data_IF_340438310666
#
_entry.id   IF_340438310666
#
_cell.length_a   1.000
_cell.length_b   1.000
_cell.length_c   1.000
_cell.angle_alpha   90.00
_cell.angle_beta   90.00
_cell.angle_gamma   90.00
#
_symmetry.space_group_name_H-M   'P 1'
#
loop_
_entity.id
_entity.type
_entity.pdbx_description
1 polymer ?
#
# COMPACT_ATOMS: atom_id res chain seq x y z
N UNK A 1 -9.84 -76.62 31.98
CA UNK A 1 -8.90 -76.65 33.26
C UNK A 1 -7.94 -77.57 33.00
N UNK A 2 -7.22 -76.81 33.52
CA UNK A 2 -5.37 -77.18 33.41
C UNK A 2 -4.84 -76.93 32.56
N UNK A 3 -3.54 -76.21 32.41
CA UNK A 3 -2.56 -75.81 33.37
C UNK A 3 -1.71 -74.81 32.92
N UNK A 4 -1.94 -73.46 32.94
CA UNK A 4 -1.53 -72.37 34.39
C UNK A 4 0.52 -72.93 34.45
N UNK A 5 1.18 -72.03 33.78
CA UNK A 5 2.67 -71.87 34.26
C UNK A 5 3.46 -72.34 33.73
N UNK A 6 4.23 -71.77 33.16
CA UNK A 6 6.03 -71.67 33.49
C UNK A 6 6.68 -70.82 33.09
N UNK A 7 6.96 -69.87 33.07
CA UNK A 7 8.27 -68.81 33.91
C UNK A 7 8.78 -68.53 32.25
N UNK A 8 9.10 -67.22 31.70
CA UNK A 8 9.99 -66.40 32.40
C UNK A 8 11.33 -66.34 31.42
N UNK A 9 11.80 -65.15 31.73
CA UNK A 9 13.00 -64.90 30.73
C UNK A 9 12.61 -63.91 29.69
N UNK A 10 12.40 -62.74 29.59
CA UNK A 10 13.19 -61.79 29.89
C UNK A 10 13.82 -61.24 28.26
N UNK A 11 13.52 -59.86 27.73
CA UNK A 11 14.21 -59.13 27.23
C UNK A 11 14.47 -59.06 26.05
N UNK A 12 14.82 -57.93 25.15
CA UNK A 12 15.69 -57.28 23.78
C UNK A 12 15.41 -58.28 23.10
N UNK A 13 15.28 -57.52 21.80
CA UNK A 13 15.73 -56.78 20.73
C UNK A 13 14.15 -56.54 19.62
N UNK A 14 14.19 -55.26 19.55
CA UNK A 14 14.35 -54.26 18.51
C UNK A 14 13.75 -54.58 17.00
N UNK A 15 12.59 -53.82 16.79
CA UNK A 15 12.59 -53.57 15.31
C UNK A 15 11.29 -53.02 15.15
N UNK A 16 11.24 -51.56 15.03
CA UNK A 16 11.29 -50.30 14.25
C UNK A 16 9.79 -50.92 12.79
N UNK A 17 8.62 -50.39 13.26
CA UNK A 17 8.35 -49.90 11.30
C UNK A 17 6.97 -48.88 12.03
N UNK A 18 6.64 -48.09 12.92
CA UNK A 18 5.82 -46.99 12.48
C UNK A 18 5.93 -46.20 11.35
N UNK A 19 5.47 -46.29 10.31
CA UNK A 19 5.20 -45.30 9.57
C UNK A 19 4.09 -43.93 10.01
N UNK A 20 5.29 -43.37 10.28
CA UNK A 20 4.57 -41.66 10.15
C UNK A 20 4.39 -41.34 9.11
N UNK A 21 3.14 -40.74 8.54
CA UNK A 21 2.82 -39.94 7.32
C UNK A 21 3.36 -38.55 7.67
N UNK A 22 4.15 -37.89 7.27
CA UNK A 22 5.01 -36.73 7.33
C UNK A 22 3.35 -35.58 6.79
N UNK A 23 2.46 -35.41 7.02
CA UNK A 23 1.90 -33.85 6.83
C UNK A 23 2.90 -33.05 7.06
N UNK A 24 3.87 -32.75 5.88
CA UNK A 24 4.55 -31.44 5.90
C UNK A 24 3.11 -30.29 6.06
N UNK A 25 2.59 -29.99 6.92
CA UNK A 25 1.61 -28.53 6.70
C UNK A 25 2.74 -27.43 5.98
N UNK A 26 2.96 -26.80 5.29
CA UNK A 26 3.37 -25.88 4.80
C UNK A 26 3.38 -24.72 5.51
N UNK A 27 4.03 -24.25 6.74
CA UNK A 27 3.78 -23.43 7.44
C UNK A 27 4.01 -22.09 6.50
N UNK A 28 2.70 -21.29 6.64
CA UNK A 28 2.68 -19.82 6.10
C UNK A 28 3.33 -18.98 6.87
N UNK A 29 4.77 -18.80 6.89
CA UNK A 29 5.21 -17.91 7.81
C UNK A 29 5.93 -17.11 6.86
N UNK A 30 5.14 -15.61 6.39
CA UNK A 30 5.46 -14.86 5.41
C UNK A 30 5.99 -14.07 6.24
N UNK A 31 7.82 -14.21 5.98
CA UNK A 31 8.52 -13.56 6.22
C UNK A 31 8.36 -12.06 6.12
N UNK A 32 9.01 -11.16 7.07
CA UNK A 32 9.25 -9.72 6.54
C UNK A 32 10.03 -9.49 5.90
N UNK A 33 10.94 -10.36 5.49
CA UNK A 33 12.14 -10.41 4.41
C UNK A 33 11.53 -10.50 2.94
N UNK A 34 10.51 -11.64 2.95
CA UNK A 34 10.05 -11.14 1.72
C UNK A 34 9.19 -10.28 0.76
N UNK A 35 8.30 -9.39 2.39
CA UNK A 35 7.40 -8.28 1.88
C UNK A 35 8.40 -7.17 1.36
N UNK A 36 9.72 -7.31 1.73
CA UNK A 36 10.54 -5.90 1.32
C UNK A 36 11.45 -6.06 0.33
N UNK A 37 11.81 -7.70 -0.27
CA UNK A 37 12.60 -8.00 -1.59
C UNK A 37 11.30 -7.52 -2.86
N UNK A 38 10.39 -7.45 -2.41
CA UNK A 38 9.00 -7.27 -3.54
C UNK A 38 8.91 -5.46 -4.53
N UNK A 39 10.03 -4.94 -3.66
CA UNK A 39 10.24 -3.63 -4.74
C UNK A 39 10.44 -3.08 -5.67
N UNK A 40 11.17 -4.03 -6.48
CA UNK A 40 11.71 -4.30 -7.72
C UNK A 40 11.20 -4.35 -8.69
N UNK A 41 10.45 -5.56 -8.40
CA UNK A 41 9.84 -6.62 -9.61
C UNK A 41 8.47 -6.61 -9.23
N UNK A 42 7.66 -5.48 -8.83
CA UNK A 42 6.19 -5.57 -8.81
C UNK A 42 5.82 -5.35 -9.85
N UNK A 43 4.72 -5.99 -10.48
CA UNK A 43 4.11 -6.04 -11.93
C UNK A 43 2.61 -4.95 -11.74
N UNK A 44 2.74 -4.57 -10.47
CA UNK A 44 0.91 -3.98 -10.24
C UNK A 44 1.31 -2.64 -9.47
N UNK A 45 0.78 -1.53 -9.32
CA UNK A 45 0.84 -0.61 -8.33
C UNK A 45 0.46 0.82 -8.95
N UNK A 46 1.43 1.85 -8.32
CA UNK A 46 1.35 3.38 -8.93
C UNK A 46 2.58 3.60 -9.07
N UNK A 47 2.32 3.78 -10.49
CA UNK A 47 3.50 4.83 -11.31
C UNK A 47 3.18 6.04 -11.15
N UNK A 48 3.80 6.71 -10.37
CA UNK A 48 4.59 8.41 -10.09
C UNK A 48 5.05 8.86 -10.84
N UNK A 49 4.75 10.43 -11.24
CA UNK A 49 5.72 11.13 -12.38
C UNK A 49 6.94 11.31 -11.47
N UNK A 50 8.09 10.61 -11.80
CA UNK A 50 8.88 11.02 -11.77
C UNK A 50 9.87 9.73 -11.11
N UNK A 51 9.02 8.51 -10.64
CA UNK A 51 10.03 7.26 -9.86
C UNK A 51 9.06 5.91 -10.75
N UNK A 52 10.85 5.58 -11.20
CA UNK A 52 10.61 3.98 -11.39
C UNK A 52 9.80 3.17 -10.86
N UNK A 53 9.74 3.20 -9.74
CA UNK A 53 8.99 2.02 -8.43
C UNK A 53 6.92 2.19 -8.79
N UNK A 54 6.90 0.93 -8.84
CA UNK A 54 5.22 0.68 -8.53
C UNK A 54 5.18 0.80 -7.18
N UNK A 55 5.53 0.83 -6.31
CA UNK A 55 5.45 0.31 -4.91
C UNK A 55 5.75 1.50 -3.93
N UNK A 56 6.45 2.61 -4.69
CA UNK A 56 7.01 4.01 -4.07
C UNK A 56 6.27 5.67 -4.11
N UNK A 57 5.43 5.79 -3.62
CA UNK A 57 5.17 7.49 -4.05
C UNK A 57 6.06 8.12 -3.34
N UNK A 58 6.46 8.98 -4.07
CA UNK A 58 7.31 10.40 -3.30
C UNK A 58 6.76 11.95 -3.26
N UNK A 59 6.16 12.29 -2.39
CA UNK A 59 5.42 13.60 -2.25
C UNK A 59 6.20 14.70 -2.06
N UNK A 60 6.20 15.72 -2.71
CA UNK A 60 7.15 16.85 -2.45
C UNK A 60 6.78 17.18 -1.30
N UNK A 61 7.15 18.16 -0.36
CA UNK A 61 7.33 18.91 1.26
C UNK A 61 8.08 19.51 0.89
N UNK A 62 7.51 20.90 1.00
CA UNK A 62 8.53 22.11 1.47
C UNK A 62 8.58 22.19 3.44
N UNK A 63 9.47 22.50 3.67
CA UNK A 63 10.31 22.29 4.95
C UNK A 63 10.84 24.20 5.30
N UNK A 64 10.14 24.72 6.19
CA UNK A 64 10.63 25.90 6.40
C UNK A 64 10.86 25.99 8.22
N UNK A 65 12.69 26.39 8.00
CA UNK A 65 13.14 26.63 9.13
C UNK A 65 13.56 28.12 9.64
N UNK A 66 14.19 27.76 11.08
CA UNK A 66 14.70 29.29 11.51
C UNK A 66 13.35 29.76 12.53
N UNK A 67 13.32 31.45 12.62
CA UNK A 67 12.79 31.69 13.56
C UNK A 67 11.04 31.35 13.16
N UNK A 68 10.57 31.24 11.87
CA UNK A 68 9.21 30.93 11.40
C UNK A 68 8.85 29.27 10.53
N UNK A 69 8.88 28.39 11.56
CA UNK A 69 9.18 26.61 11.07
C UNK A 69 7.84 26.69 10.79
N UNK A 70 7.63 25.37 9.71
CA UNK A 70 6.94 24.73 8.73
C UNK A 70 6.48 24.11 7.98
N UNK A 71 5.55 23.35 7.41
CA UNK A 71 5.85 22.28 6.85
C UNK A 71 4.46 22.27 5.68
N UNK A 72 4.51 22.35 4.53
CA UNK A 72 3.99 22.43 3.51
C UNK A 72 4.09 21.06 2.53
N UNK A 73 2.74 20.04 2.40
CA UNK A 73 3.06 18.93 1.77
C UNK A 73 2.14 19.52 0.27
N UNK A 74 2.82 19.10 -0.35
CA UNK A 74 2.15 19.09 -2.39
C UNK A 74 1.16 17.94 -2.84
N UNK A 75 0.77 18.22 -3.87
CA UNK A 75 0.20 17.00 -4.14
C UNK A 75 1.22 16.23 -5.12
N UNK A 76 1.12 14.79 -5.18
CA UNK A 76 1.90 14.17 -6.46
C UNK A 76 0.47 13.96 -7.69
N UNK A 77 1.35 13.28 -8.72
CA UNK A 77 0.25 12.51 -9.56
C UNK A 77 0.73 11.20 -10.08
N UNK A 78 0.16 10.28 -10.32
CA UNK A 78 0.60 9.09 -11.23
C UNK A 78 -0.91 8.61 -11.26
N UNK A 79 -0.59 7.35 -11.80
CA UNK A 79 -1.28 6.06 -12.52
C UNK A 79 -1.80 4.79 -12.19
N UNK A 80 -2.35 3.76 -11.97
CA UNK A 80 -2.59 2.65 -11.51
C UNK A 80 -2.39 1.83 -12.77
N UNK A 81 -0.99 1.09 -12.72
CA UNK A 81 -0.85 -0.02 -13.53
C UNK A 81 -0.71 -1.42 -13.05
N UNK A 82 -1.60 -2.13 -13.78
CA UNK A 82 -0.88 -3.86 -13.93
C UNK A 82 -0.69 -4.36 -15.29
N UNK A 83 0.42 -5.23 -15.38
CA UNK A 83 1.02 -5.96 -16.45
C UNK A 83 0.77 -6.83 -16.77
N UNK A 84 -0.66 -7.61 -16.17
CA UNK A 84 -1.31 -8.91 -16.45
C UNK A 84 -2.71 -8.50 -16.64
N UNK A 85 -3.24 -7.43 -16.35
CA UNK A 85 -4.58 -6.76 -16.75
C UNK A 85 -4.32 -5.95 -17.39
N UNK A 86 -4.39 -6.24 -19.03
CA UNK A 86 -4.54 -5.37 -19.86
C UNK A 86 -5.58 -4.11 -20.34
N UNK A 87 -5.66 -3.03 -20.07
CA UNK A 87 -6.59 -1.73 -20.36
C UNK A 87 -7.07 -1.86 -21.45
N UNK A 88 -8.66 -2.01 -21.24
CA UNK A 88 -9.98 -1.97 -22.06
C UNK A 88 -10.88 -0.92 -22.18
N UNK A 89 -11.59 -0.75 -23.39
CA UNK A 89 -12.92 0.58 -23.16
C UNK A 89 -13.69 -0.73 -22.14
N UNK A 90 -14.42 0.37 -21.34
CA UNK A 90 -15.06 0.51 -20.29
C UNK A 90 -14.35 0.02 -19.12
N UNK A 91 -13.26 -0.25 -18.91
CA UNK A 91 -12.71 -0.55 -17.86
C UNK A 91 -12.70 0.56 -16.67
N UNK A 92 -13.07 0.54 -15.57
CA UNK A 92 -12.31 1.45 -14.57
C UNK A 92 -11.59 0.39 -13.15
N UNK A 93 -10.56 1.45 -12.90
CA UNK A 93 -10.27 0.94 -11.57
C UNK A 93 -10.32 1.65 -10.44
N UNK A 94 -11.13 1.42 -9.27
CA UNK A 94 -11.25 2.15 -7.93
C UNK A 94 -10.54 1.52 -6.97
N UNK A 95 -9.66 2.80 -6.43
CA UNK A 95 -8.44 2.65 -5.37
C UNK A 95 -9.33 3.00 -4.09
N UNK A 96 -8.83 2.52 -3.01
CA UNK A 96 -9.21 2.47 -1.86
C UNK A 96 -8.03 2.61 -0.65
N UNK A 97 -8.21 2.87 0.11
CA UNK A 97 -6.98 3.48 1.20
C UNK A 97 -7.20 3.12 2.65
N UNK A 98 -7.07 1.97 3.23
CA UNK A 98 -7.02 1.87 4.59
C UNK A 98 -5.79 1.81 5.88
N UNK A 99 -5.28 2.96 5.15
CA UNK A 99 -4.33 3.43 6.50
C UNK A 99 -4.82 3.82 7.55
N UNK A 100 -4.12 3.22 8.45
CA UNK A 100 -4.20 3.90 9.89
C UNK A 100 -4.61 5.81 10.01
N UNK A 101 -5.62 5.86 10.81
CA UNK A 101 -5.68 7.26 10.46
C UNK A 101 -6.91 7.79 9.26
N UNK A 102 -7.08 7.07 8.71
CA UNK A 102 -8.18 7.11 7.70
C UNK A 102 -9.48 6.32 8.07
N UNK A 103 -10.38 6.82 8.00
CA UNK A 103 -12.12 6.32 8.23
C UNK A 103 -11.83 4.91 7.57
N UNK A 104 -11.89 3.49 8.25
CA UNK A 104 -12.39 2.53 7.87
C UNK A 104 -13.52 2.11 7.42
N UNK A 105 -14.81 2.83 7.79
CA UNK A 105 -16.06 2.42 7.16
C UNK A 105 -16.53 3.35 6.12
N UNK A 106 -15.44 4.47 5.84
CA UNK A 106 -15.83 5.60 4.67
C UNK A 106 -14.34 5.49 4.21
N UNK A 107 -13.29 4.84 3.79
CA UNK A 107 -12.24 4.64 3.14
C UNK A 107 -12.08 5.76 2.02
N UNK A 108 -10.88 6.67 2.04
CA UNK A 108 -10.47 7.53 0.62
C UNK A 108 -10.52 6.72 -0.60
N UNK A 109 -11.17 7.07 -1.42
CA UNK A 109 -11.40 6.60 -2.76
C UNK A 109 -11.23 7.28 -3.86
N UNK A 110 -10.49 6.50 -4.68
CA UNK A 110 -10.82 7.36 -6.29
C UNK A 110 -11.06 6.30 -7.50
N UNK A 111 -11.92 6.88 -8.41
CA UNK A 111 -12.25 5.92 -9.58
C UNK A 111 -11.43 6.34 -10.74
N UNK A 112 -11.01 5.61 -11.65
CA UNK A 112 -10.76 5.98 -12.72
C UNK A 112 -10.61 5.16 -13.78
N UNK A 113 -10.61 5.81 -15.22
CA UNK A 113 -10.51 5.03 -16.17
C UNK A 113 -9.22 4.42 -16.53
N UNK A 114 -9.41 2.56 -17.23
CA UNK A 114 -8.95 2.05 -16.97
C UNK A 114 -8.67 1.19 -18.67
N UNK A 115 -8.83 2.05 -19.74
CA UNK A 115 -9.37 2.05 -20.97
C UNK A 115 -8.66 2.39 -21.99
N UNK A 116 -7.42 3.01 -21.81
CA UNK A 116 -6.40 3.19 -22.24
C UNK A 116 -4.86 3.30 -21.83
N UNK A 117 -4.43 3.22 -23.02
CA UNK A 117 -2.85 3.26 -23.35
C UNK A 117 -2.06 1.55 -22.41
N UNK A 118 -1.68 2.50 -21.35
CA UNK A 118 -0.65 0.84 -20.48
C UNK A 118 -1.34 1.27 -18.96
N UNK A 119 -2.16 1.71 -18.69
CA UNK A 119 -2.38 2.38 -16.90
C UNK A 119 -3.31 3.14 -17.43
N UNK A 120 -4.01 3.54 -16.11
CA UNK A 120 -5.34 4.70 -15.44
C UNK A 120 -5.19 5.71 -15.94
N UNK A 121 -6.35 6.24 -15.86
CA UNK A 121 -6.37 7.48 -16.67
C UNK A 121 -5.81 8.39 -14.83
N UNK A 122 -5.35 9.93 -14.47
CA UNK A 122 -4.76 10.30 -14.18
C UNK A 122 -5.52 10.66 -12.62
N UNK A 123 -4.65 10.47 -11.37
CA UNK A 123 -4.73 10.29 -10.13
C UNK A 123 -4.04 11.48 -9.35
N UNK A 124 -4.82 11.60 -8.17
CA UNK A 124 -3.77 12.95 -7.25
C UNK A 124 -3.94 12.06 -5.99
N UNK A 125 -2.73 12.48 -5.12
CA UNK A 125 -2.50 12.04 -3.80
C UNK A 125 -1.59 13.12 -2.94
N UNK A 126 -2.78 13.14 -2.02
CA UNK A 126 -2.29 14.32 -0.89
C UNK A 126 -2.38 13.76 0.49
N UNK A 127 -1.36 13.87 1.12
CA UNK A 127 -1.54 14.20 2.34
C UNK A 127 -2.76 14.34 3.35
N UNK A 128 -3.98 13.89 3.82
CA UNK A 128 -5.11 14.33 3.99
C UNK A 128 -5.73 13.24 4.64
N UNK A 129 -6.75 13.82 6.16
CA UNK A 129 -6.95 13.10 6.66
C UNK A 129 -8.67 12.38 6.60
N UNK A 130 -9.02 13.70 5.61
CA UNK A 130 -10.34 13.92 4.97
C UNK A 130 -10.90 12.89 3.43
N UNK A 131 -11.51 12.36 3.13
CA UNK A 131 -12.32 11.88 2.25
C UNK A 131 -12.23 12.97 0.93
N UNK A 132 -12.20 12.86 -0.37
CA UNK A 132 -11.60 14.45 -0.90
C UNK A 132 -12.25 13.09 -2.87
N UNK A 133 -12.72 13.68 -3.72
CA UNK A 133 -13.50 13.44 -4.74
C UNK A 133 -12.29 13.90 -5.90
N UNK A 134 -11.11 14.81 -5.38
CA UNK A 134 -10.36 15.12 -6.44
C UNK A 134 -8.89 14.14 -6.13
N UNK A 135 -8.89 13.74 -4.95
CA UNK A 135 -7.37 12.94 -4.67
C UNK A 135 -7.78 11.98 -3.67
N UNK A 136 -7.00 10.84 -4.41
CA UNK A 136 -6.46 9.86 -2.89
C UNK A 136 -5.83 10.38 -2.12
N UNK A 137 -6.78 10.24 -0.78
CA UNK A 137 -5.74 10.53 0.52
C UNK A 137 -4.80 9.80 1.06
N UNK A 138 -3.69 10.26 1.31
CA UNK A 138 -2.29 9.47 1.74
C UNK A 138 -1.71 9.53 2.94
N UNK A 139 -1.61 8.32 4.14
CA UNK A 139 -0.73 8.86 5.27
C UNK A 139 0.73 9.01 4.89
N UNK A 140 1.70 9.54 5.80
CA UNK A 140 3.29 9.13 6.01
C UNK A 140 3.53 7.48 5.78
N UNK A 141 4.85 6.87 4.97
CA UNK A 141 4.94 5.31 4.99
C UNK A 141 3.81 4.55 4.69
N UNK A 142 3.80 3.43 4.80
CA UNK A 142 2.96 2.18 4.45
C UNK A 142 1.87 2.21 4.29
N UNK A 143 0.81 2.39 3.00
CA UNK A 143 -0.13 2.53 2.79
C UNK A 143 -0.94 1.21 2.71
N UNK A 144 -2.23 0.53 3.04
CA UNK A 144 -2.76 -0.36 2.41
C UNK A 144 -3.49 0.09 1.23
N UNK A 145 -3.60 -0.39 -0.05
CA UNK A 145 -4.36 0.33 -1.50
C UNK A 145 -4.91 -0.77 -1.72
N UNK A 146 -6.10 -1.05 -1.69
CA UNK A 146 -7.33 -1.71 -2.00
C UNK A 146 -7.56 -1.24 -3.36
N UNK A 147 -7.65 -2.39 -4.52
CA UNK A 147 -8.11 -1.91 -6.06
C UNK A 147 -9.23 -2.91 -6.33
N UNK A 148 -9.74 -2.08 -7.35
CA UNK A 148 -11.17 -3.55 -7.97
C UNK A 148 -10.49 -3.31 -9.29
N UNK A 149 -10.20 -3.75 -10.66
CA UNK A 149 -10.37 -3.37 -12.07
C UNK A 149 -12.17 -4.02 -12.30
N UNK A 150 -12.90 -2.85 -12.96
CA UNK A 150 -14.19 -3.15 -12.73
C UNK A 150 -14.46 -2.60 -14.74
N UNK A 151 -15.45 -4.02 -15.10
CA UNK A 151 -16.20 -3.77 -16.03
C UNK A 151 -16.99 -3.00 -16.18
N UNK A 152 -17.50 -1.97 -16.65
CA UNK A 152 -18.74 -1.08 -16.94
C UNK A 152 -19.44 -1.18 -18.16
N UNK A 153 -19.09 -2.28 -19.35
CA UNK A 153 -19.47 -2.26 -20.50
C UNK A 153 -21.54 -2.01 -20.11
N UNK A 154 -21.83 -2.94 -19.27
CA UNK A 154 -22.92 -2.77 -18.85
C UNK A 154 -23.32 -2.41 -17.13
N UNK A 155 -23.45 -0.46 -17.21
CA UNK A 155 -23.49 0.11 -16.03
C UNK A 155 -24.23 -0.45 -15.15
N UNK A 156 -25.47 -1.18 -15.41
CA UNK A 156 -26.13 -2.03 -14.35
C UNK A 156 -25.63 -2.99 -13.95
N UNK A 157 -24.81 -3.40 -14.46
CA UNK A 157 -24.61 -4.96 -13.58
C UNK A 157 -22.98 -4.84 -13.83
N UNK A 158 -22.10 -4.14 -13.29
CA UNK A 158 -20.38 -4.05 -13.31
C UNK A 158 -19.69 -5.10 -12.82
N UNK A 159 -19.02 -6.23 -13.41
CA UNK A 159 -18.60 -7.15 -13.46
C UNK A 159 -16.99 -6.68 -12.80
N UNK A 160 -16.76 -7.58 -11.85
CA UNK A 160 -15.50 -7.40 -11.03
C UNK A 160 -14.43 -8.41 -12.45
N UNK A 161 -13.44 -7.90 -12.66
CA UNK A 161 -12.65 -8.11 -13.38
C UNK A 161 -11.18 -8.80 -12.41
N UNK A 162 -10.71 -7.84 -11.97
CA UNK A 162 -9.59 -8.03 -10.90
C UNK A 162 -9.49 -7.38 -9.28
N UNK A 163 -9.56 -8.26 -8.62
CA UNK A 163 -9.07 -7.37 -7.08
C UNK A 163 -7.79 -7.71 -6.59
N UNK A 164 -7.65 -6.68 -5.37
CA UNK A 164 -6.64 -6.96 -4.55
C UNK A 164 -6.50 -6.23 -3.52
N UNK A 165 -4.80 -6.34 -2.65
CA UNK A 165 -4.34 -4.98 -2.13
C UNK A 165 -2.66 -4.95 -2.23
N UNK A 166 -2.29 -3.63 -2.73
CA UNK A 166 -0.85 -3.83 -2.45
C UNK A 166 -0.38 -2.59 -1.24
N UNK A 167 0.58 -2.72 -1.20
CA UNK A 167 1.63 -1.75 -0.07
C UNK A 167 1.87 -0.61 -0.94
N UNK A 168 1.91 0.53 -0.84
CA UNK A 168 2.64 1.77 -1.05
C UNK A 168 3.46 2.29 -0.10
N UNK A 169 4.67 2.40 -0.13
CA UNK A 169 5.27 3.18 0.44
C UNK A 169 5.00 4.79 0.61
N UNK A 170 4.62 5.78 0.87
CA UNK A 170 4.33 6.92 1.05
C UNK A 170 5.53 7.73 1.20
N UNK A 171 6.59 7.91 0.55
CA UNK A 171 7.80 9.00 1.04
C UNK A 171 7.79 10.65 0.93
N UNK A 172 8.69 11.28 1.22
CA UNK A 172 8.65 13.18 1.21
C UNK A 172 10.04 13.11 0.56
N UNK A 173 10.15 14.23 -0.42
CA UNK A 173 11.16 14.53 -1.35
C UNK A 173 11.25 16.24 -0.51
N UNK A 174 11.98 16.21 0.32
CA UNK A 174 12.13 17.53 0.93
C UNK A 174 13.08 18.78 0.56
N UNK A 175 12.27 20.26 0.47
CA UNK A 175 12.94 20.99 -0.03
C UNK A 175 13.04 21.83 1.45
N UNK A 176 14.11 22.12 1.48
CA UNK A 176 14.00 22.93 3.19
C UNK A 176 14.49 24.28 2.64
N UNK A 177 14.06 25.77 3.18
CA UNK A 177 13.99 26.73 3.08
C UNK A 177 14.33 27.33 4.55
N UNK A 178 15.29 28.36 4.39
CA UNK A 178 15.30 29.24 5.48
C UNK A 178 13.84 30.06 5.72
N UNK A 179 13.36 30.64 7.14
CA UNK A 179 11.80 31.38 7.26
C UNK A 179 12.35 32.13 8.45
N UNK A 180 12.51 33.15 8.39
CA UNK A 180 13.23 34.12 9.45
C UNK A 180 11.65 34.88 9.70
N UNK A 181 11.56 36.15 11.06
CA UNK A 181 11.04 36.91 10.70
C UNK A 181 11.03 38.13 10.22
N UNK A 182 10.05 38.93 9.54
CA UNK A 182 10.17 40.22 8.93
C UNK A 182 9.77 40.92 9.93
N UNK A 183 10.06 42.44 9.88
CA UNK A 183 9.80 43.24 10.61
C UNK A 183 8.67 44.37 10.06
N UNK A 184 7.51 44.73 10.44
CA UNK A 184 6.49 45.62 9.46
C UNK A 184 7.00 47.14 10.36
N UNK A 185 7.18 47.88 9.56
CA UNK A 185 6.95 49.04 10.20
C UNK A 185 5.82 49.45 10.34
N UNK A 186 4.50 49.48 9.23
CA UNK A 186 2.87 49.66 9.44
C UNK A 186 2.68 49.00 10.93
N UNK A 187 2.98 47.76 11.59
CA UNK A 187 2.39 47.07 12.24
C UNK A 187 3.29 47.36 13.45
N UNK A 188 4.49 47.68 13.52
CA UNK A 188 5.65 47.94 14.37
C UNK A 188 5.80 46.17 15.26
N UNK A 189 5.14 45.36 14.01
CA UNK A 189 5.90 44.14 15.06
C UNK A 189 6.82 42.66 13.92
N UNK A 190 6.91 42.42 14.60
CA UNK A 190 7.58 41.18 13.66
C UNK A 190 6.81 39.91 13.24
N UNK A 191 6.70 39.50 11.95
CA UNK A 191 5.79 38.19 11.39
C UNK A 191 6.66 37.63 10.51
N UNK A 192 5.61 36.48 10.37
CA UNK A 192 6.18 35.48 9.54
C UNK A 192 5.70 35.74 8.18
N UNK A 193 6.72 35.58 7.06
CA UNK A 193 6.03 36.04 5.49
C UNK A 193 5.54 34.72 5.24
N UNK A 194 4.15 34.83 4.24
CA UNK A 194 3.77 34.03 3.17
C UNK A 194 4.37 34.09 2.08
N UNK A 195 5.33 33.07 2.42
CA UNK A 195 6.08 32.87 1.16
C UNK A 195 5.79 30.55 1.18
#
# INVERSE_FOLDING_TARGET
MNNFKSKLKIFFKILICTTLSSFQTSSVIESKAEMVANISQATLGIESVGSPSLRVLNLDRVVYVGECPGVRNKTTVGYFVDYETPVREDLVVVLQNFTRGLSPSNPPSVQKDYDSGRASDKIKFKISKKRNKVYLSMQPGVNPIKYQIIDETDRKNPILVKSGIFMLDVKFVDQVYRRDKEYSSESGTYYCPFF
#
